data_IF_665068012066
#
_entry.id   IF_665068012066
#
_cell.length_a   1.000
_cell.length_b   1.000
_cell.length_c   1.000
_cell.angle_alpha   90.00
_cell.angle_beta   90.00
_cell.angle_gamma   90.00
#
_symmetry.space_group_name_H-M   'P 1'
#
loop_
_entity.id
_entity.type
_entity.pdbx_description
1 polymer ?
#
# COMPACT_ATOMS: atom_id res chain seq x y z
N UNK A 1 -17.94 18.72 -1.61
CA UNK A 1 -16.93 19.00 -0.78
C UNK A 1 -16.03 17.90 0.17
N UNK A 2 -17.16 18.09 1.11
CA UNK A 2 -16.70 17.02 2.27
C UNK A 2 -16.52 15.53 1.25
N UNK A 3 -17.04 14.77 0.70
CA UNK A 3 -16.90 13.41 0.17
C UNK A 3 -15.28 13.88 -0.72
N UNK A 4 -15.22 14.40 -1.25
CA UNK A 4 -13.79 14.64 -1.70
C UNK A 4 -12.43 14.78 -0.95
N UNK A 5 -12.45 15.58 0.42
CA UNK A 5 -11.56 15.39 0.91
C UNK A 5 -11.20 14.15 1.81
N UNK A 6 -12.21 13.19 2.03
CA UNK A 6 -12.28 11.98 2.37
C UNK A 6 -11.64 10.72 1.50
N UNK A 7 -12.35 11.21 0.25
CA UNK A 7 -11.26 10.47 -1.28
C UNK A 7 -9.88 10.64 -0.80
N UNK A 8 -9.77 11.89 -1.14
CA UNK A 8 -7.46 12.59 -0.52
C UNK A 8 -7.09 12.13 0.00
N UNK A 9 -7.75 12.21 1.25
CA UNK A 9 -7.35 11.32 2.67
C UNK A 9 -6.32 10.01 2.51
N UNK A 10 -7.72 8.85 2.32
CA UNK A 10 -7.78 7.86 1.95
C UNK A 10 -6.68 7.53 0.92
N UNK A 11 -6.62 8.22 -0.20
CA UNK A 11 -5.96 7.64 -1.10
C UNK A 11 -4.24 8.38 -0.39
N UNK A 12 -4.01 9.48 0.01
CA UNK A 12 -2.43 9.98 0.44
C UNK A 12 -2.00 8.54 1.53
N UNK A 13 -3.28 8.01 2.43
CA UNK A 13 -2.51 7.54 3.15
C UNK A 13 -2.54 5.72 2.92
N UNK A 14 -3.09 5.54 1.85
CA UNK A 14 -3.04 3.76 1.12
C UNK A 14 -1.70 4.16 0.55
N UNK A 15 -1.45 5.22 -0.15
CA UNK A 15 -0.32 5.45 -1.07
C UNK A 15 1.12 5.68 0.02
N UNK A 16 1.06 5.96 1.07
CA UNK A 16 2.31 6.33 1.99
C UNK A 16 2.60 4.37 2.94
N UNK A 17 1.06 4.05 2.74
CA UNK A 17 1.39 2.56 3.42
C UNK A 17 2.10 1.79 2.27
N UNK A 18 1.82 1.71 1.04
CA UNK A 18 2.25 1.08 -0.01
C UNK A 18 3.75 1.21 0.05
N UNK A 19 4.66 2.41 -0.20
CA UNK A 19 5.90 2.87 0.13
C UNK A 19 6.67 2.05 1.25
N UNK A 20 5.63 2.16 2.46
CA UNK A 20 6.67 1.72 3.69
C UNK A 20 6.95 0.35 3.24
N UNK A 21 6.08 -0.64 2.78
CA UNK A 21 5.55 -2.05 2.38
C UNK A 21 7.01 -2.18 1.44
N UNK A 22 6.68 -1.49 0.45
CA UNK A 22 7.93 -1.74 -0.82
C UNK A 22 9.26 -1.28 -0.13
N UNK A 23 9.68 -0.39 0.45
CA UNK A 23 10.79 0.18 0.63
C UNK A 23 11.15 -1.46 2.16
N UNK A 24 10.46 -2.39 2.37
CA UNK A 24 10.88 -3.29 3.39
C UNK A 24 11.17 -4.64 2.89
N UNK A 25 10.88 -4.83 1.12
CA UNK A 25 10.93 -6.01 0.33
C UNK A 25 12.54 -6.01 0.48
N UNK A 26 13.08 -6.95 0.68
CA UNK A 26 14.63 -7.35 0.88
C UNK A 26 14.51 -7.72 -1.02
N UNK A 27 15.01 -7.02 -1.80
CA UNK A 27 15.75 -6.86 -2.87
C UNK A 27 16.83 -7.10 -2.98
N UNK A 28 17.50 -8.33 -3.72
CA UNK A 28 18.87 -8.46 -4.44
C UNK A 28 20.02 -7.20 -4.42
N UNK A 29 20.50 -7.17 -4.51
CA UNK A 29 21.68 -5.73 -4.42
C UNK A 29 21.74 -5.15 -6.22
N UNK A 30 21.32 -3.89 -6.08
CA UNK A 30 21.86 -3.85 -7.67
C UNK A 30 23.39 -3.53 -7.68
N UNK A 31 23.59 -3.18 -9.11
CA UNK A 31 24.83 -2.67 -9.29
C UNK A 31 25.20 -1.19 -8.61
N UNK A 32 24.59 -0.05 -8.34
CA UNK A 32 25.09 0.72 -7.69
C UNK A 32 25.27 0.04 -6.38
N UNK A 33 24.67 -0.63 -5.72
CA UNK A 33 24.52 -0.73 -3.78
C UNK A 33 25.97 -1.65 -3.99
N UNK A 34 26.42 -2.36 -5.09
CA UNK A 34 27.69 -3.08 -5.16
C UNK A 34 28.70 -2.21 -5.26
N UNK A 35 28.72 -1.17 -6.23
CA UNK A 35 29.44 0.44 -6.17
C UNK A 35 29.92 0.75 -5.34
N UNK A 36 29.00 1.19 -4.02
CA UNK A 36 28.56 1.86 -3.32
C UNK A 36 29.49 1.12 -1.65
N UNK A 37 28.78 -0.34 -2.04
CA UNK A 37 29.96 -1.13 -0.54
C UNK A 37 31.72 -0.94 -0.71
N UNK A 38 31.91 -1.41 -2.32
CA UNK A 38 33.18 -1.31 -2.49
C UNK A 38 33.73 0.36 -2.57
N UNK A 39 33.13 1.40 -2.46
CA UNK A 39 33.59 2.57 -2.34
C UNK A 39 33.77 2.98 -1.01
N UNK A 40 32.78 2.44 0.63
CA UNK A 40 32.93 2.18 1.79
C UNK A 40 34.11 1.35 2.05
N UNK A 41 34.23 0.15 1.14
CA UNK A 41 35.67 -0.78 1.87
C UNK A 41 36.72 0.38 1.38
N UNK A 42 36.86 0.84 -0.02
CA UNK A 42 38.28 1.91 -0.35
C UNK A 42 38.22 3.22 0.52
N UNK A 43 36.79 3.46 1.51
CA UNK A 43 37.21 4.61 2.55
C UNK A 43 37.71 3.86 3.71
N UNK A 44 37.24 3.13 4.25
CA UNK A 44 37.59 2.12 4.96
C UNK A 44 39.39 2.06 5.34
N UNK A 45 39.59 1.61 3.87
CA UNK A 45 41.38 1.17 3.72
C UNK A 45 41.73 2.75 4.29
N UNK A 46 41.41 3.53 3.57
CA UNK A 46 42.07 5.10 3.81
C UNK A 46 42.56 5.52 4.76
N UNK A 47 41.17 5.47 5.53
CA UNK A 47 40.94 5.99 6.70
C UNK A 47 41.50 5.27 8.30
N UNK A 48 42.12 3.80 8.03
CA UNK A 48 42.68 2.96 9.23
C UNK A 48 43.62 2.09 8.64
N UNK A 49 44.47 2.28 10.06
CA UNK A 49 45.99 1.62 9.44
C UNK A 49 45.83 -0.03 9.99
N UNK A 50 46.71 -0.55 8.79
CA UNK A 50 46.25 -2.17 9.19
C UNK A 50 46.92 -2.88 10.29
N UNK A 51 46.80 -3.81 10.38
CA UNK A 51 47.44 -4.66 12.10
C UNK A 51 48.51 -5.24 11.43
N UNK A 52 48.34 -6.02 10.37
CA UNK A 52 49.74 -6.79 9.72
C UNK A 52 49.69 -6.65 8.75
N UNK A 53 50.89 -6.32 7.63
CA UNK A 53 50.89 -6.10 6.08
C UNK A 53 51.57 -7.93 5.86
N UNK A 54 51.10 -8.86 5.23
CA UNK A 54 51.56 -9.99 4.62
C UNK A 54 51.52 -9.91 3.30
N UNK A 55 53.70 -9.82 2.98
CA UNK A 55 53.87 -10.43 1.60
C UNK A 55 54.09 -11.59 1.13
N UNK A 56 53.27 -12.43 0.17
CA UNK A 56 52.93 -13.68 -0.38
C UNK A 56 54.65 -13.80 -0.84
N UNK A 57 54.85 -13.16 -2.00
CA UNK A 57 55.72 -13.14 -2.58
C UNK A 57 57.43 -13.23 -1.65
N UNK A 58 57.49 -12.43 -0.64
CA UNK A 58 58.32 -12.85 0.26
C UNK A 58 58.35 -14.37 1.08
N UNK A 59 57.34 -14.95 1.37
CA UNK A 59 57.00 -15.85 2.00
C UNK A 59 57.33 -17.17 0.97
N UNK A 60 56.68 -17.04 -0.13
CA UNK A 60 57.26 -18.02 -1.38
C UNK A 60 57.23 -17.51 -2.91
N UNK A 61 58.82 -17.11 -2.54
CA UNK A 61 59.58 -16.14 -3.93
C UNK A 61 59.68 -16.74 -4.95
N UNK A 62 59.49 -18.10 -5.03
CA UNK A 62 59.82 -18.57 -6.47
C UNK A 62 58.05 -19.43 -7.50
N UNK A 63 58.02 -19.52 -8.28
CA UNK A 63 57.19 -20.31 -8.86
C UNK A 63 57.14 -21.63 -8.38
N UNK A 64 58.62 -22.08 -8.06
CA UNK A 64 58.41 -23.49 -7.59
C UNK A 64 57.43 -23.89 -6.13
N UNK A 65 57.36 -22.68 -5.58
CA UNK A 65 56.28 -23.28 -4.63
C UNK A 65 54.94 -22.89 -4.88
N UNK A 66 54.77 -22.87 -6.02
CA UNK A 66 53.08 -22.80 -6.40
C UNK A 66 52.53 -24.04 -5.73
N UNK A 67 53.33 -24.91 -5.93
CA UNK A 67 52.80 -26.55 -5.61
C UNK A 67 52.35 -26.51 -4.39
N UNK A 68 52.73 -25.69 -3.06
CA UNK A 68 52.31 -25.43 -2.14
C UNK A 68 51.01 -24.59 -1.97
N UNK A 69 50.38 -24.01 -2.50
CA UNK A 69 49.73 -22.89 -2.50
C UNK A 69 48.43 -23.48 -3.34
N UNK A 70 48.83 -24.36 -3.91
CA UNK A 70 47.41 -24.77 -5.10
C UNK A 70 46.52 -26.14 -4.26
N UNK A 71 44.97 -25.83 -4.25
CA UNK A 71 44.31 -26.57 -3.78
C UNK A 71 44.12 -27.81 -4.11
N UNK A 72 44.74 -27.42 -5.91
CA UNK A 72 44.40 -28.61 -6.54
C UNK A 72 45.15 -30.38 -6.30
N UNK A 73 46.75 -29.38 -5.68
CA UNK A 73 47.58 -30.80 -4.91
C UNK A 73 46.67 -31.55 -3.64
N UNK A 74 45.74 -30.95 -3.14
CA UNK A 74 44.78 -31.65 -2.18
C UNK A 74 44.23 -32.61 -2.24
N UNK A 75 44.73 -33.61 -2.60
CA UNK A 75 43.79 -34.82 -2.64
C UNK A 75 43.12 -35.32 -1.36
N UNK A 76 41.69 -34.98 -1.45
CA UNK A 76 40.95 -35.61 -0.59
C UNK A 76 41.44 -35.86 0.87
N UNK A 77 41.26 -35.21 1.89
CA UNK A 77 41.64 -35.57 3.29
C UNK A 77 40.49 -36.62 4.02
N UNK A 78 39.60 -36.35 3.07
CA UNK A 78 37.97 -37.23 3.46
C UNK A 78 38.09 -39.13 3.97
N UNK A 79 39.60 -39.54 2.91
CA UNK A 79 39.81 -40.80 2.82
C UNK A 79 40.62 -41.72 4.02
N UNK A 80 41.93 -41.03 4.28
CA UNK A 80 42.72 -41.88 5.23
C UNK A 80 43.43 -40.49 6.08
N UNK A 81 43.18 -41.34 7.34
CA UNK A 81 44.06 -40.44 8.57
C UNK A 81 45.46 -40.79 8.35
N UNK A 82 46.30 -39.95 8.60
CA UNK A 82 47.64 -39.40 8.55
C UNK A 82 48.25 -41.01 9.06
N UNK A 83 47.97 -41.54 10.36
CA UNK A 83 48.24 -43.00 10.74
C UNK A 83 47.96 -44.08 9.68
N UNK A 84 47.07 -43.77 8.66
CA UNK A 84 46.75 -44.82 7.51
C UNK A 84 48.23 -44.77 6.82
N UNK A 85 49.08 -43.41 6.32
CA UNK A 85 50.33 -43.52 5.71
C UNK A 85 51.35 -43.78 5.78
N UNK A 86 51.51 -43.66 7.15
CA UNK A 86 52.54 -44.48 7.78
C UNK A 86 52.10 -45.97 8.32
N UNK A 87 51.06 -46.06 7.76
CA UNK A 87 50.59 -47.66 7.98
C UNK A 87 50.98 -48.79 6.81
N UNK A 88 51.20 -48.25 5.87
CA UNK A 88 50.91 -48.91 4.73
C UNK A 88 52.29 -49.70 4.66
N UNK A 89 51.96 -51.10 4.02
CA UNK A 89 53.28 -51.25 3.79
C UNK A 89 54.32 -50.98 3.11
N UNK A 90 55.89 -51.76 3.34
CA UNK A 90 56.52 -51.31 2.37
C UNK A 90 56.63 -52.02 1.28
N UNK A 91 56.56 -51.34 0.02
CA UNK A 91 57.02 -51.39 -1.07
C UNK A 91 57.89 -51.92 -1.32
N UNK A 92 58.17 -53.40 -1.96
CA UNK A 92 59.64 -54.29 -2.62
C UNK A 92 59.93 -53.93 -3.43
N UNK A 93 61.01 -52.78 -3.44
CA UNK A 93 61.71 -51.71 -4.68
C UNK A 93 62.47 -53.29 -4.75
N UNK A 94 62.37 -53.13 -6.54
CA UNK A 94 63.20 -54.68 -6.73
C UNK A 94 64.69 -53.66 -7.31
N UNK A 95 65.81 -54.57 -6.10
CA UNK A 95 67.10 -54.21 -5.76
C UNK A 95 67.93 -53.96 -7.28
N UNK A 96 67.38 -54.16 -8.48
CA UNK A 96 67.94 -53.80 -10.02
C UNK A 96 67.75 -52.58 -10.68
N UNK A 97 67.00 -51.86 -9.94
CA UNK A 97 66.97 -50.81 -10.79
C UNK A 97 68.01 -49.62 -10.23
N UNK A 98 68.82 -49.66 -11.27
CA UNK A 98 70.47 -48.34 -11.25
C UNK A 98 70.20 -47.02 -10.41
N UNK A 99 71.01 -47.12 -9.22
CA UNK A 99 71.30 -46.12 -8.59
C UNK A 99 71.27 -44.57 -8.93
N UNK A 100 70.91 -44.50 -10.78
CA UNK A 100 70.95 -42.99 -11.17
C UNK A 100 70.21 -42.34 -11.62
N UNK A 101 68.92 -43.04 -11.59
CA UNK A 101 67.93 -42.70 -11.16
C UNK A 101 66.44 -43.07 -10.35
N UNK A 102 66.12 -42.72 -9.32
CA UNK A 102 65.70 -42.67 -8.15
C UNK A 102 64.70 -41.60 -8.26
N UNK A 103 63.52 -42.18 -8.51
CA UNK A 103 62.03 -41.16 -8.22
C UNK A 103 62.49 -40.40 -6.62
N UNK A 104 62.23 -39.03 -6.55
CA UNK A 104 61.94 -38.45 -5.18
C UNK A 104 60.99 -39.21 -4.01
N UNK A 105 60.08 -39.80 -5.19
CA UNK A 105 59.14 -41.02 -3.91
C UNK A 105 59.74 -41.77 -3.36
N UNK A 106 60.42 -42.63 -4.48
CA UNK A 106 61.12 -43.58 -3.42
C UNK A 106 62.15 -43.34 -2.87
N UNK A 107 62.92 -42.49 -2.82
CA UNK A 107 63.92 -42.29 -1.90
C UNK A 107 63.22 -41.61 -0.70
N UNK A 108 62.30 -41.40 -0.92
CA UNK A 108 61.13 -40.94 0.50
C UNK A 108 60.72 -42.46 1.20
N UNK A 109 60.41 -43.32 0.22
CA UNK A 109 59.66 -44.45 0.61
C UNK A 109 60.77 -45.44 0.57
N UNK A 110 61.95 -45.10 0.74
CA UNK A 110 62.99 -45.89 1.06
C UNK A 110 63.39 -45.26 2.61
N UNK A 111 63.42 -44.43 2.96
CA UNK A 111 63.78 -43.77 4.29
C UNK A 111 62.06 -44.12 5.07
N UNK A 112 61.04 -44.19 4.54
CA UNK A 112 59.85 -44.29 5.73
C UNK A 112 60.30 -45.70 6.28
N UNK A 113 60.89 -46.76 5.87
CA UNK A 113 60.89 -48.16 5.33
C UNK A 113 62.41 -48.35 6.28
N UNK A 114 62.79 -47.45 6.73
CA UNK A 114 64.13 -47.38 7.23
C UNK A 114 65.28 -48.25 6.08
N UNK A 115 65.12 -48.06 5.24
CA UNK A 115 65.77 -48.57 4.33
C UNK A 115 67.33 -47.91 4.23
N UNK A 116 66.87 -46.48 4.23
CA UNK A 116 68.13 -45.50 4.59
C UNK A 116 67.49 -44.67 5.64
N UNK A 117 68.77 -44.16 6.30
CA UNK A 117 68.49 -43.82 7.83
C UNK A 117 68.20 -42.08 7.45
N UNK A 118 69.12 -41.34 6.70
CA UNK A 118 69.39 -40.16 6.31
C UNK A 118 68.53 -39.57 4.93
N UNK A 119 68.28 -37.97 4.84
CA UNK A 119 67.76 -37.93 3.16
C UNK A 119 69.31 -37.46 3.42
N UNK A 120 69.32 -36.59 1.67
CA UNK A 120 69.85 -35.81 1.39
C UNK A 120 69.96 -34.21 1.69
N UNK A 121 70.80 -33.29 1.99
CA UNK A 121 71.12 -32.21 2.85
C UNK A 121 69.87 -31.33 2.04
N UNK A 122 69.77 -31.31 0.33
CA UNK A 122 69.03 -30.69 -0.48
C UNK A 122 67.51 -31.49 -0.79
N UNK A 123 66.66 -32.84 0.25
CA UNK A 123 65.88 -33.15 -0.13
C UNK A 123 64.76 -32.33 -0.48
N UNK A 124 64.21 -31.52 0.56
CA UNK A 124 63.37 -30.58 0.53
C UNK A 124 63.50 -29.90 -0.57
N UNK A 125 64.79 -29.08 -1.12
CA UNK A 125 64.10 -27.99 -2.17
C UNK A 125 64.33 -28.36 -3.23
N UNK A 126 64.33 -29.46 -3.15
CA UNK A 126 64.66 -30.42 -4.81
C UNK A 126 62.88 -30.50 -5.14
N UNK A 127 62.64 -30.53 -6.65
CA UNK A 127 61.24 -30.54 -7.08
C UNK A 127 60.91 -32.18 -7.64
N UNK A 128 59.68 -32.77 -6.92
CA UNK A 128 58.65 -31.70 -6.50
C UNK A 128 58.61 -31.66 -4.93
N UNK A 129 57.96 -30.65 -4.65
CA UNK A 129 57.58 -30.68 -3.20
C UNK A 129 56.54 -30.75 -2.75
N UNK A 130 55.72 -31.88 -3.32
CA UNK A 130 54.52 -32.14 -2.95
C UNK A 130 54.32 -34.02 -3.34
N UNK A 131 54.61 -34.77 -2.23
CA UNK A 131 53.99 -36.43 -2.43
C UNK A 131 52.81 -36.69 -3.17
N UNK A 132 53.07 -37.80 -3.60
CA UNK A 132 52.02 -38.05 -4.75
C UNK A 132 50.23 -38.64 -3.66
N UNK A 133 50.41 -38.28 -2.19
CA UNK A 133 49.32 -38.46 -1.61
C UNK A 133 48.67 -37.08 -1.31
N UNK A 134 49.24 -36.21 -1.96
CA UNK A 134 49.12 -34.81 -1.98
C UNK A 134 48.85 -34.04 -0.62
N UNK A 135 50.27 -34.45 0.21
CA UNK A 135 50.88 -33.49 1.45
C UNK A 135 52.37 -33.48 1.17
N UNK A 136 52.82 -32.32 1.31
CA UNK A 136 54.48 -32.05 1.42
C UNK A 136 55.36 -32.88 1.86
N UNK A 137 56.37 -33.12 1.06
CA UNK A 137 57.80 -34.05 1.95
C UNK A 137 58.03 -33.80 3.44
N UNK A 138 57.76 -32.07 3.63
CA UNK A 138 58.20 -31.43 4.68
C UNK A 138 57.65 -31.57 5.77
N UNK A 139 55.93 -31.69 5.81
CA UNK A 139 55.01 -32.27 6.69
C UNK A 139 55.00 -33.86 7.09
N UNK A 140 55.39 -34.70 5.39
CA UNK A 140 55.37 -36.22 5.79
C UNK A 140 56.92 -36.06 6.77
N UNK A 141 58.03 -35.57 6.81
CA UNK A 141 58.91 -35.84 7.72
C UNK A 141 58.80 -35.28 9.21
N UNK A 142 58.09 -34.28 9.41
CA UNK A 142 57.25 -33.74 10.32
C UNK A 142 56.47 -35.07 11.20
N UNK A 143 55.47 -35.52 10.42
CA UNK A 143 54.55 -36.83 10.86
C UNK A 143 55.48 -37.82 11.19
N UNK A 144 56.22 -37.98 10.50
CA UNK A 144 57.68 -39.28 11.08
C UNK A 144 58.06 -39.24 12.33
N UNK A 145 58.12 -38.10 12.82
CA UNK A 145 58.51 -38.46 14.48
C UNK A 145 59.94 -38.30 14.43
N UNK A 146 60.57 -37.98 13.55
CA UNK A 146 62.30 -38.72 13.73
C UNK A 146 63.09 -37.27 13.21
N UNK A 147 63.82 -37.15 14.66
CA UNK A 147 64.72 -35.62 14.37
C UNK A 147 65.76 -35.82 13.64
N UNK A 148 65.65 -34.54 12.85
CA UNK A 148 65.68 -33.28 13.14
C UNK A 148 64.17 -32.81 13.21
N UNK A 149 63.67 -33.55 12.41
CA UNK A 149 62.28 -33.32 11.34
C UNK A 149 61.19 -32.98 12.63
N UNK A 150 60.90 -33.17 13.71
CA UNK A 150 59.93 -33.03 14.84
C UNK A 150 60.47 -31.82 15.71
N UNK A 151 61.55 -31.44 15.31
CA UNK A 151 62.27 -30.05 16.15
C UNK A 151 61.46 -29.13 16.07
N UNK A 152 61.05 -27.97 17.26
CA UNK A 152 60.68 -26.73 16.75
C UNK A 152 61.53 -26.06 15.65
N UNK A 153 63.22 -25.91 15.79
CA UNK A 153 63.83 -25.39 15.14
C UNK A 153 63.57 -25.88 13.77
N UNK A 154 63.61 -27.03 13.26
CA UNK A 154 63.89 -27.29 12.08
C UNK A 154 62.35 -27.21 11.28
N UNK A 155 60.93 -27.32 12.30
CA UNK A 155 59.98 -26.53 11.69
C UNK A 155 60.28 -24.88 11.38
N UNK A 156 60.59 -24.36 12.26
CA UNK A 156 60.78 -22.86 12.16
C UNK A 156 61.17 -22.64 10.86
N UNK A 157 62.64 -23.18 10.65
CA UNK A 157 63.46 -22.96 9.85
C UNK A 157 62.83 -23.38 8.73
N UNK A 158 62.14 -24.46 8.58
CA UNK A 158 61.39 -24.91 6.90
C UNK A 158 60.20 -24.42 6.89
N UNK A 159 58.89 -23.70 7.07
CA UNK A 159 57.48 -23.10 7.03
C UNK A 159 57.48 -23.07 5.68
N UNK A 160 57.99 -22.78 4.69
CA UNK A 160 57.46 -22.61 3.00
C UNK A 160 58.10 -23.73 2.17
N UNK A 161 58.22 -24.85 3.13
CA UNK A 161 58.57 -25.77 2.73
C UNK A 161 57.13 -26.84 3.01
N UNK A 162 56.54 -26.05 3.67
CA UNK A 162 54.66 -27.15 4.03
C UNK A 162 53.46 -26.06 3.42
N UNK A 163 52.89 -26.95 3.13
CA UNK A 163 51.82 -27.03 2.30
C UNK A 163 50.84 -25.47 3.22
N UNK A 164 50.31 -24.85 2.59
CA UNK A 164 49.50 -23.47 3.14
C UNK A 164 48.59 -23.71 3.96
N UNK A 165 47.76 -25.40 3.99
CA UNK A 165 46.66 -26.18 4.51
C UNK A 165 47.25 -27.33 5.72
N UNK A 166 48.35 -27.15 5.63
CA UNK A 166 49.36 -27.80 6.82
C UNK A 166 49.81 -26.98 8.24
N UNK A 167 49.88 -26.01 7.40
CA UNK A 167 50.17 -24.64 8.17
C UNK A 167 49.32 -24.92 10.01
N UNK A 168 48.03 -24.94 9.88
CA UNK A 168 47.03 -25.36 10.87
C UNK A 168 47.75 -26.20 12.18
N UNK A 169 47.97 -27.48 11.52
CA UNK A 169 48.61 -28.48 11.83
C UNK A 169 49.92 -28.80 12.67
N UNK A 170 50.36 -27.28 12.60
CA UNK A 170 51.96 -27.44 12.97
C UNK A 170 51.66 -26.50 14.50
N UNK A 171 52.95 -27.09 15.30
CA UNK A 171 52.41 -26.59 16.84
C UNK A 171 52.59 -25.39 16.66
N UNK A 172 51.52 -24.18 17.65
CA UNK A 172 52.08 -22.83 17.55
C UNK A 172 53.46 -22.19 17.95
N UNK A 173 53.66 -22.66 18.72
CA UNK A 173 55.28 -22.44 19.26
C UNK A 173 56.17 -22.37 17.59
N UNK A 174 56.20 -23.28 17.00
CA UNK A 174 56.89 -23.52 15.52
C UNK A 174 56.12 -22.31 14.88
N UNK A 175 55.14 -21.64 14.34
CA UNK A 175 54.85 -20.80 13.33
C UNK A 175 55.10 -19.44 14.05
N UNK A 176 55.92 -18.98 13.17
CA UNK A 176 56.42 -16.96 13.91
C UNK A 176 55.65 -16.39 12.56
N UNK A 177 55.56 -15.20 12.60
CA UNK A 177 55.03 -14.04 12.02
C UNK A 177 54.12 -14.16 10.94
N UNK A 178 54.37 -14.43 9.38
CA UNK A 178 53.10 -14.11 8.74
C UNK A 178 52.69 -15.79 8.77
N UNK A 179 53.32 -16.65 8.86
CA UNK A 179 52.45 -18.04 8.83
C UNK A 179 52.04 -18.29 10.32
N UNK A 180 51.82 -17.90 10.88
CA UNK A 180 51.26 -17.80 11.99
C UNK A 180 49.82 -17.12 11.60
N UNK A 181 49.39 -16.33 10.99
CA UNK A 181 48.64 -15.57 10.93
C UNK A 181 47.99 -16.57 9.21
N UNK A 182 48.44 -16.86 8.55
CA UNK A 182 47.96 -17.95 7.59
C UNK A 182 47.39 -19.34 8.22
N UNK A 183 47.88 -19.59 9.04
CA UNK A 183 47.48 -20.70 9.63
C UNK A 183 45.94 -20.95 10.32
N UNK A 184 45.70 -19.52 10.76
CA UNK A 184 44.23 -19.33 11.42
C UNK A 184 43.11 -18.98 10.12
N UNK A 185 43.88 -19.04 9.04
CA UNK A 185 42.56 -18.67 7.98
C UNK A 185 41.84 -20.53 7.51
N UNK A 186 40.63 -20.33 7.60
CA UNK A 186 40.14 -21.19 7.26
C UNK A 186 40.30 -21.73 5.41
N UNK A 187 39.95 -22.70 4.98
CA UNK A 187 40.33 -23.58 3.86
C UNK A 187 39.71 -22.66 2.84
N UNK A 188 38.60 -22.04 2.77
CA UNK A 188 38.00 -21.39 1.90
C UNK A 188 38.07 -19.36 1.43
N UNK A 189 39.10 -19.12 2.69
CA UNK A 189 39.41 -17.97 2.97
C UNK A 189 40.85 -18.22 1.88
N UNK A 190 41.70 -18.95 2.23
CA UNK A 190 42.96 -19.70 2.03
C UNK A 190 42.74 -19.50 0.06
N UNK A 191 41.77 -20.13 -0.05
CA UNK A 191 41.72 -20.56 -1.56
C UNK A 191 41.67 -18.81 -1.87
N UNK A 192 40.49 -18.09 -1.53
CA UNK A 192 40.10 -16.50 -2.40
C UNK A 192 41.52 -15.66 -1.84
N UNK A 193 42.67 -16.17 -1.09
CA UNK A 193 43.75 -15.68 -0.78
C UNK A 193 44.71 -15.92 -2.22
N UNK A 194 44.84 -16.97 -2.39
CA UNK A 194 45.53 -17.52 -3.09
C UNK A 194 45.33 -17.19 -4.60
N UNK A 195 44.00 -17.37 -4.92
CA UNK A 195 42.90 -16.83 -5.77
C UNK A 195 43.54 -15.49 -6.33
N UNK A 196 44.17 -14.35 -5.59
CA UNK A 196 44.55 -13.46 -5.92
C UNK A 196 42.97 -12.88 -5.27
N UNK A 197 42.56 -12.61 -4.93
CA UNK A 197 40.61 -12.32 -4.85
C UNK A 197 41.03 -10.47 -3.76
N UNK A 198 40.46 -9.52 -4.45
CA UNK A 198 40.79 -8.02 -4.17
C UNK A 198 40.28 -7.56 -2.12
N UNK A 199 39.58 -8.36 -2.22
CA UNK A 199 39.14 -8.41 -0.50
C UNK A 199 38.34 -9.48 0.12
N UNK A 200 38.69 -9.86 1.25
CA UNK A 200 38.23 -11.08 1.85
C UNK A 200 38.12 -11.04 3.43
N UNK A 201 36.88 -11.12 3.99
CA UNK A 201 36.06 -10.93 5.09
C UNK A 201 36.25 -12.21 5.49
N UNK A 202 36.76 -12.63 6.75
CA UNK A 202 37.38 -13.20 7.37
C UNK A 202 36.59 -13.30 8.58
N UNK A 203 36.37 -14.32 9.80
CA UNK A 203 35.74 -14.45 11.33
C UNK A 203 36.06 -13.00 12.18
N UNK A 204 37.38 -13.01 12.13
CA UNK A 204 38.09 -11.65 12.74
C UNK A 204 38.91 -10.60 12.17
N UNK A 205 39.19 -10.60 10.68
CA UNK A 205 39.70 -10.28 10.01
C UNK A 205 39.05 -9.52 8.50
N UNK A 206 39.46 -8.44 8.00
CA UNK A 206 39.09 -8.22 6.44
C UNK A 206 40.39 -8.18 5.73
N UNK A 207 40.46 -8.73 4.59
CA UNK A 207 42.31 -8.65 4.31
C UNK A 207 41.76 -8.15 3.01
N UNK A 208 42.66 -7.15 2.92
CA UNK A 208 43.13 -6.04 0.96
C UNK A 208 44.33 -6.34 0.54
N UNK A 209 43.85 -6.98 -0.36
CA UNK A 209 45.13 -6.70 -1.91
C UNK A 209 45.84 -5.58 -1.98
N UNK A 210 46.76 -5.28 -1.70
CA UNK A 210 47.21 -4.33 -2.27
C UNK A 210 47.73 -4.28 -3.92
N UNK A 211 46.99 -3.62 -4.94
CA UNK A 211 47.09 -3.63 -6.12
C UNK A 211 48.04 -2.77 -6.80
N UNK A 212 48.44 -2.47 -6.56
CA UNK A 212 49.65 -1.05 -6.63
C UNK A 212 51.24 -1.42 -6.53
N UNK A 213 51.70 -3.00 -5.60
CA UNK A 213 52.22 -3.61 -5.99
C UNK A 213 53.12 -4.95 -6.59
N UNK A 214 53.48 -4.56 -6.94
CA UNK A 214 53.97 -5.59 -8.35
C UNK A 214 54.18 -6.95 -7.17
N UNK A 215 54.84 -7.15 -5.75
CA UNK A 215 54.21 -8.35 -4.86
C UNK A 215 52.84 -8.54 -4.67
N UNK A 216 52.71 -9.94 -4.60
CA UNK A 216 51.25 -9.90 -3.89
C UNK A 216 51.20 -9.65 -2.63
N UNK A 217 51.33 -8.66 -1.98
CA UNK A 217 51.02 -8.13 -0.59
C UNK A 217 48.89 -7.89 -0.30
N UNK A 218 49.24 -8.26 1.14
CA UNK A 218 47.88 -7.95 1.55
C UNK A 218 47.93 -7.70 2.94
N UNK A 219 46.85 -6.18 3.29
CA UNK A 219 46.55 -5.89 4.51
C UNK A 219 45.53 -6.29 5.65
N UNK A 220 45.61 -6.57 6.27
CA UNK A 220 45.23 -7.41 7.52
C UNK A 220 44.33 -6.15 8.51
N UNK A 221 43.08 -5.53 8.24
CA UNK A 221 42.29 -4.68 9.23
C UNK A 221 41.43 -5.87 10.44
N UNK A 222 41.11 -5.74 11.62
CA UNK A 222 40.60 -5.75 12.55
C UNK A 222 39.06 -6.25 11.96
N UNK A 223 38.17 -7.16 11.92
CA UNK A 223 36.70 -6.79 10.95
C UNK A 223 36.14 -6.10 12.33
N UNK A 224 35.92 -5.93 14.01
CA UNK A 224 35.49 -5.45 14.44
C UNK A 224 35.97 -3.95 14.16
N UNK A 225 36.47 -3.33 13.66
CA UNK A 225 36.94 -1.85 12.83
C UNK A 225 36.16 -1.78 11.77
N UNK A 226 36.05 -2.38 11.30
CA UNK A 226 34.92 -2.49 9.71
C UNK A 226 34.00 -2.11 10.42
N UNK A 227 33.39 -3.76 11.06
CA UNK A 227 32.08 -3.20 11.98
C UNK A 227 31.70 -1.73 12.60
N UNK A 228 32.58 -1.31 13.06
CA UNK A 228 32.31 -0.17 13.40
C UNK A 228 32.50 1.12 12.71
N UNK A 229 33.06 0.94 11.57
CA UNK A 229 32.83 1.71 10.47
C UNK A 229 31.67 1.86 9.49
N UNK A 230 30.58 0.48 10.06
CA UNK A 230 29.19 0.69 8.88
C UNK A 230 28.57 0.74 10.14
N UNK A 231 28.65 0.70 11.40
CA UNK A 231 27.83 1.06 12.42
C UNK A 231 26.78 2.76 12.22
N UNK A 232 25.85 2.60 11.79
CA UNK A 232 24.83 3.97 11.71
C UNK A 232 24.89 4.29 9.99
N UNK A 233 25.73 3.35 9.04
CA UNK A 233 25.81 3.37 8.14
C UNK A 233 24.53 2.25 7.47
N UNK A 234 24.25 2.67 5.95
CA UNK A 234 22.81 1.72 5.00
C UNK A 234 23.39 0.51 5.28
N UNK A 235 24.68 -0.21 5.68
CA UNK A 235 24.98 -1.78 5.19
C UNK A 235 25.91 -2.24 6.29
N UNK A 236 25.42 -3.03 6.59
CA UNK A 236 26.39 -4.55 7.38
C UNK A 236 26.25 -5.69 7.17
N UNK A 237 27.23 -6.42 7.87
CA UNK A 237 28.10 -7.67 7.60
C UNK A 237 27.01 -8.67 8.64
N UNK A 238 26.68 -9.94 7.91
CA UNK A 238 26.53 -10.86 8.66
C UNK A 238 26.85 -12.03 7.88
N UNK A 239 27.40 -13.18 9.24
CA UNK A 239 27.56 -14.56 8.48
C UNK A 239 26.55 -15.07 7.61
N UNK A 240 26.91 -15.85 6.27
CA UNK A 240 25.94 -16.08 5.14
C UNK A 240 25.71 -17.79 5.70
N UNK A 241 24.20 -18.50 5.63
CA UNK A 241 24.46 -19.58 5.72
C UNK A 241 22.90 -19.93 4.70
N UNK A 242 23.46 -21.24 4.10
CA UNK A 242 22.95 -21.72 2.64
C UNK A 242 21.48 -21.75 3.33
N UNK A 243 21.19 -21.03 2.33
CA UNK A 243 19.32 -21.32 2.64
C UNK A 243 18.91 -20.17 2.74
N UNK A 244 19.81 -19.12 3.27
CA UNK A 244 19.05 -17.61 3.57
C UNK A 244 19.30 -16.88 2.59
N UNK A 245 18.27 -15.93 2.31
CA UNK A 245 18.31 -14.88 1.55
C UNK A 245 19.37 -13.85 2.06
N UNK A 246 19.79 -13.68 1.05
CA UNK A 246 21.33 -12.19 0.95
C UNK A 246 21.24 -11.31 0.35
N UNK A 247 21.17 -9.94 0.35
CA UNK A 247 21.06 -8.84 0.01
C UNK A 247 22.31 -9.20 -1.29
N UNK A 248 23.60 -9.04 -0.65
CA UNK A 248 25.04 -9.20 -1.73
C UNK A 248 26.04 -10.10 -1.23
N UNK A 249 25.94 -11.35 -1.43
CA UNK A 249 26.88 -12.06 -0.58
C UNK A 249 28.60 -12.03 -1.00
N UNK A 250 29.07 -12.05 -0.04
CA UNK A 250 30.60 -11.88 -0.37
C UNK A 250 31.46 -12.88 0.50
N UNK A 251 32.18 -13.64 0.02
CA UNK A 251 32.56 -15.17 0.56
C UNK A 251 31.35 -16.00 1.06
N UNK A 252 31.66 -15.98 2.37
CA UNK A 252 31.20 -16.77 3.54
C UNK A 252 30.22 -15.37 4.47
N UNK A 253 29.61 -13.98 3.93
CA UNK A 253 29.44 -13.12 4.53
C UNK A 253 28.33 -12.32 3.83
N UNK A 254 27.50 -11.99 4.62
CA UNK A 254 26.30 -11.75 3.15
C UNK A 254 26.24 -9.45 3.80
N UNK A 255 26.17 -9.07 2.89
CA UNK A 255 25.49 -7.97 3.26
C UNK A 255 24.21 -7.51 3.10
N UNK A 256 23.75 -6.64 4.17
CA UNK A 256 22.61 -6.56 4.29
C UNK A 256 22.14 -4.75 4.16
N UNK A 257 21.44 -4.86 3.98
CA UNK A 257 20.69 -3.07 4.07
C UNK A 257 20.31 -2.59 5.09
N UNK A 258 20.80 -1.69 6.02
CA UNK A 258 20.16 -1.28 7.37
C UNK A 258 18.85 -0.38 6.85
N UNK A 259 17.58 -1.31 7.31
CA UNK A 259 16.48 -0.05 6.96
C UNK A 259 16.75 0.92 8.37
N UNK A 260 17.62 1.71 8.26
CA UNK A 260 17.79 2.37 9.70
C UNK A 260 16.64 3.29 9.98
N UNK A 261 17.28 4.57 10.86
CA UNK A 261 15.65 5.16 11.37
C UNK A 261 15.08 5.69 10.51
N UNK A 262 15.25 6.32 9.26
CA UNK A 262 14.31 6.77 8.22
C UNK A 262 13.26 5.57 7.92
N UNK A 263 13.35 4.17 7.85
CA UNK A 263 12.44 3.63 7.77
C UNK A 263 11.03 3.76 9.03
N UNK A 264 11.93 3.63 10.29
CA UNK A 264 10.75 3.66 11.39
C UNK A 264 10.29 5.01 11.59
N UNK A 265 11.20 6.21 11.41
CA UNK A 265 10.47 7.61 11.07
C UNK A 265 9.62 7.68 9.99
N UNK A 266 9.49 6.64 9.02
CA UNK A 266 8.35 6.86 8.20
C UNK A 266 7.42 6.25 8.16
N UNK A 267 7.71 5.01 8.75
CA UNK A 267 6.51 4.42 9.38
C UNK A 267 5.78 4.84 10.56
N UNK A 268 6.55 5.62 11.56
CA UNK A 268 5.90 6.24 12.67
C UNK A 268 5.08 7.73 12.36
N UNK A 269 5.54 8.17 11.04
CA UNK A 269 5.09 9.25 10.15
C UNK A 269 3.37 8.88 9.56
N UNK A 270 3.82 7.52 8.75
CA UNK A 270 2.59 6.79 8.66
C UNK A 270 1.33 6.43 9.31
N UNK A 271 1.64 6.02 10.68
CA UNK A 271 0.75 5.70 11.02
C UNK A 271 -0.12 6.94 11.87
N UNK A 272 0.51 7.90 12.25
CA UNK A 272 0.39 9.23 12.76
C UNK A 272 -0.99 9.83 12.06
N UNK A 273 -0.29 9.97 10.39
CA UNK A 273 -1.51 10.25 9.67
C UNK A 273 -2.61 9.48 9.28
N UNK A 274 -2.29 8.13 9.29
CA UNK A 274 -3.59 7.45 9.00
C UNK A 274 -4.60 7.37 10.18
N UNK A 275 -3.86 7.45 11.54
CA UNK A 275 -4.97 7.51 12.66
C UNK A 275 -5.24 8.98 12.77
N UNK A 276 -5.18 9.85 12.33
CA UNK A 276 -5.39 11.68 12.06
C UNK A 276 -6.74 11.26 11.09
N UNK A 277 -6.45 11.43 9.81
CA UNK A 277 -7.21 10.73 8.90
C UNK A 277 -8.60 9.67 9.28
N UNK A 278 -8.55 8.86 9.97
CA UNK A 278 -9.82 8.18 10.44
C UNK A 278 -10.46 9.53 12.05
N UNK A 279 -10.06 9.81 12.15
CA UNK A 279 -10.83 10.79 13.64
C UNK A 279 -11.30 11.67 12.59
N UNK A 280 -10.97 12.53 11.89
CA UNK A 280 -11.47 13.45 10.63
C UNK A 280 -12.56 12.60 10.05
N UNK A 281 -12.40 11.92 9.16
CA UNK A 281 -13.50 10.82 9.00
C UNK A 281 -15.02 10.91 10.04
N UNK A 282 -14.31 10.12 11.04
CA UNK A 282 -15.54 9.87 11.87
C UNK A 282 -16.14 11.48 12.17
N UNK A 283 -15.39 12.33 12.76
CA UNK A 283 -16.09 13.79 12.83
C UNK A 283 -16.73 13.87 12.06
N UNK A 284 -16.51 14.23 10.96
CA UNK A 284 -17.22 14.68 9.70
C UNK A 284 -18.83 14.13 9.14
N UNK A 285 -19.00 12.49 9.42
CA UNK A 285 -19.67 11.77 9.87
C UNK A 285 -20.58 12.46 10.89
N UNK A 286 -20.00 12.24 12.09
CA UNK A 286 -20.94 12.46 13.39
C UNK A 286 -21.43 14.12 13.18
N UNK A 287 -20.98 14.38 12.58
CA UNK A 287 -21.37 16.13 12.20
C UNK A 287 -22.49 15.92 11.61
N UNK A 288 -22.13 15.51 10.37
CA UNK A 288 -23.62 15.50 9.06
C UNK A 288 -24.50 14.63 9.88
N UNK A 289 -24.13 13.60 10.58
CA UNK A 289 -25.28 12.82 11.31
C UNK A 289 -26.32 13.30 12.33
N UNK A 290 -25.60 14.70 13.06
CA UNK A 290 -26.63 15.43 13.84
C UNK A 290 -26.84 16.30 13.06
N UNK A 291 -26.37 16.84 11.83
CA UNK A 291 -27.01 17.69 11.07
C UNK A 291 -28.58 17.69 10.93
N UNK A 292 -28.75 16.25 9.85
CA UNK A 292 -29.73 15.35 9.44
C UNK A 292 -30.38 15.05 10.47
N UNK A 293 -30.15 14.95 11.60
CA UNK A 293 -31.35 14.32 13.15
C UNK A 293 -32.08 15.57 13.29
N UNK A 294 -30.93 16.99 13.72
CA UNK A 294 -31.68 18.04 13.81
C UNK A 294 -32.61 18.57 12.48
N UNK A 295 -32.32 18.29 11.42
CA UNK A 295 -33.00 18.81 10.40
C UNK A 295 -34.51 18.23 10.33
N UNK A 296 -34.65 17.04 10.55
CA UNK A 296 -35.73 16.30 10.74
C UNK A 296 -36.33 16.10 12.29
N UNK A 297 -36.15 16.74 12.94
CA UNK A 297 -37.00 16.61 14.47
C UNK A 297 -37.31 18.35 13.95
N UNK A 298 -36.83 19.40 13.50
CA UNK A 298 -37.48 20.55 13.28
C UNK A 298 -38.21 20.36 12.36
N UNK A 299 -38.06 19.44 11.34
CA UNK A 299 -39.28 19.20 10.05
C UNK A 299 -40.86 18.46 11.32
N UNK A 300 -40.32 17.49 11.54
CA UNK A 300 -41.10 16.67 12.55
C UNK A 300 -42.30 17.83 13.43
N UNK A 301 -41.53 18.96 14.60
CA UNK A 301 -42.16 19.65 15.09
C UNK A 301 -42.91 21.05 14.14
N UNK A 302 -42.61 21.09 12.67
CA UNK A 302 -43.40 22.25 12.26
C UNK A 302 -44.89 21.64 11.70
N UNK A 303 -44.67 19.95 10.99
CA UNK A 303 -45.22 19.36 10.91
C UNK A 303 -46.75 19.28 12.08
N UNK A 304 -46.36 18.94 13.17
CA UNK A 304 -46.79 18.79 14.98
C UNK A 304 -47.41 20.05 14.70
N UNK A 305 -47.14 21.31 14.63
CA UNK A 305 -47.73 22.37 14.73
C UNK A 305 -48.56 23.04 13.62
N UNK A 306 -48.51 22.12 12.45
CA UNK A 306 -49.74 22.28 11.38
C UNK A 306 -50.74 21.63 11.94
N UNK A 307 -50.36 20.42 12.41
CA UNK A 307 -51.88 19.42 12.40
C UNK A 307 -52.63 20.23 13.61
N UNK A 308 -51.56 20.68 14.61
CA UNK A 308 -52.77 20.54 15.79
C UNK A 308 -53.41 22.11 15.78
N UNK A 309 -52.48 23.12 14.68
CA UNK A 309 -53.10 24.55 14.43
C UNK A 309 -54.87 24.04 13.37
N UNK A 310 -54.44 23.26 12.52
CA UNK A 310 -55.49 22.80 11.62
C UNK A 310 -56.84 22.13 12.45
N UNK A 311 -56.28 21.17 13.49
CA UNK A 311 -57.44 20.59 14.25
C UNK A 311 -58.61 21.69 14.82
N UNK A 312 -57.66 22.82 15.16
CA UNK A 312 -58.17 23.85 16.32
C UNK A 312 -58.95 24.94 15.35
N UNK A 313 -58.63 25.10 14.44
CA UNK A 313 -58.89 26.01 13.29
C UNK A 313 -60.57 25.60 12.43
N UNK A 314 -60.85 23.94 12.88
CA UNK A 314 -61.62 23.36 12.39
C UNK A 314 -63.30 23.81 12.56
N UNK A 315 -63.23 24.08 13.83
CA UNK A 315 -64.22 24.21 15.10
C UNK A 315 -64.96 25.48 14.52
N UNK A 316 -63.79 26.78 14.98
CA UNK A 316 -64.14 28.03 14.99
C UNK A 316 -64.47 28.19 13.69
N UNK A 317 -64.03 27.91 12.63
CA UNK A 317 -63.99 28.24 10.88
C UNK A 317 -65.50 27.29 10.59
N UNK A 318 -66.37 26.83 11.00
CA UNK A 318 -67.04 25.84 11.08
C UNK A 318 -68.58 26.67 12.00
N UNK A 319 -68.02 27.23 13.28
CA UNK A 319 -68.81 28.39 13.66
C UNK A 319 -69.28 29.29 12.69
N UNK A 320 -68.00 30.29 12.02
CA UNK A 320 -68.22 31.45 11.48
C UNK A 320 -69.23 31.15 10.17
N UNK A 321 -69.31 29.80 9.83
CA UNK A 321 -70.05 29.50 8.34
C UNK A 321 -71.40 29.89 8.66
N UNK A 322 -71.73 28.85 9.54
CA UNK A 322 -72.86 28.93 10.39
C UNK A 322 -73.43 30.17 10.66
N UNK A 323 -73.06 31.29 11.22
CA UNK A 323 -73.04 32.54 11.54
C UNK A 323 -73.35 33.44 10.03
N UNK A 324 -72.32 33.45 9.36
CA UNK A 324 -72.80 33.81 7.81
C UNK A 324 -73.74 33.28 7.03
N UNK A 325 -73.87 32.09 7.23
CA UNK A 325 -75.32 31.63 6.40
C UNK A 325 -76.64 31.73 7.13
N UNK A 326 -76.35 32.46 8.45
CA UNK A 326 -77.50 33.06 9.19
C UNK A 326 -78.07 34.17 8.84
N UNK A 327 -76.78 35.09 8.66
CA UNK A 327 -76.91 36.34 8.56
C UNK A 327 -77.62 35.88 6.98
N UNK A 328 -76.99 35.40 6.15
CA UNK A 328 -77.33 35.18 4.70
C UNK A 328 -78.33 35.43 4.16
N UNK A 329 -79.44 34.70 5.74
CA UNK A 329 -80.84 34.43 5.55
C UNK A 329 -81.59 35.34 5.39
N UNK A 330 -80.70 35.96 6.13
CA UNK A 330 -81.85 37.53 6.65
C UNK A 330 -81.27 38.70 6.13
N UNK A 331 -80.15 38.18 4.55
CA UNK A 331 -79.70 39.76 4.01
C UNK A 331 -81.00 40.80 3.86
N UNK A 332 -82.17 40.55 3.82
CA UNK A 332 -83.07 41.62 3.11
C UNK A 332 -83.54 42.72 4.32
N UNK A 333 -82.98 42.10 5.80
CA UNK A 333 -82.95 43.18 6.60
C UNK A 333 -81.57 43.92 6.71
N UNK A 334 -80.60 43.56 6.04
CA UNK A 334 -79.31 44.05 6.32
C UNK A 334 -79.60 45.71 5.75
N UNK A 335 -78.58 46.84 6.45
CA UNK A 335 -78.41 48.12 5.34
C UNK A 335 -77.49 47.71 4.16
N UNK A 336 -77.63 48.13 3.16
CA UNK A 336 -76.99 48.11 2.03
C UNK A 336 -75.33 48.43 2.10
N UNK A 337 -75.17 49.61 2.95
CA UNK A 337 -74.38 50.13 3.25
C UNK A 337 -73.04 49.36 4.22
N UNK A 338 -73.74 48.08 4.90
CA UNK A 338 -73.22 46.63 5.91
C UNK A 338 -73.07 45.60 4.82
N UNK A 339 -74.31 45.29 3.77
CA UNK A 339 -73.92 44.28 2.96
C UNK A 339 -72.77 44.11 2.30
N UNK A 340 -72.17 45.13 2.10
CA UNK A 340 -71.02 44.52 1.00
C UNK A 340 -69.56 44.84 1.70
N UNK A 341 -69.34 45.02 3.26
CA UNK A 341 -68.65 45.00 3.93
C UNK A 341 -68.88 43.29 4.59
N UNK A 342 -70.31 42.50 4.71
CA UNK A 342 -70.12 41.46 5.33
C UNK A 342 -70.26 40.37 4.36
N UNK A 343 -70.79 40.50 2.75
CA UNK A 343 -69.81 40.09 1.95
C UNK A 343 -68.52 39.70 1.39
N UNK A 344 -67.61 40.97 1.72
CA UNK A 344 -66.05 40.76 2.40
C UNK A 344 -65.63 39.51 3.61
N UNK A 345 -66.13 39.77 4.74
CA UNK A 345 -66.22 38.88 5.72
C UNK A 345 -66.60 37.35 5.25
N UNK A 346 -67.48 37.54 4.90
CA UNK A 346 -67.84 35.98 4.33
C UNK A 346 -67.08 35.60 2.92
N UNK A 347 -66.28 36.30 2.28
CA UNK A 347 -65.50 35.92 1.31
C UNK A 347 -63.28 35.46 2.44
N UNK A 348 -63.35 36.21 3.54
CA UNK A 348 -62.50 36.09 4.33
C UNK A 348 -62.76 34.71 5.23
N UNK A 349 -63.61 34.77 5.22
CA UNK A 349 -64.33 32.96 6.39
C UNK A 349 -64.22 31.77 5.22
N UNK A 350 -64.64 31.93 3.96
CA UNK A 350 -64.47 30.75 3.02
C UNK A 350 -62.81 30.32 2.61
N UNK A 351 -62.30 32.11 2.68
CA UNK A 351 -60.74 31.67 2.05
C UNK A 351 -60.17 31.04 3.33
N UNK A 352 -60.59 31.47 4.41
CA UNK A 352 -60.00 30.50 5.89
C UNK A 352 -59.81 29.21 5.84
N UNK A 353 -61.20 28.85 5.54
CA UNK A 353 -61.75 27.54 5.36
C UNK A 353 -60.33 26.52 3.87
N UNK A 354 -60.69 27.23 3.10
CA UNK A 354 -60.11 26.72 1.68
C UNK A 354 -58.27 26.76 2.35
N UNK A 355 -57.87 27.20 2.94
CA UNK A 355 -56.45 27.81 3.75
C UNK A 355 -56.26 26.16 4.74
N UNK A 356 -57.21 26.15 5.27
CA UNK A 356 -57.31 25.17 6.31
C UNK A 356 -57.26 23.73 5.79
N UNK A 357 -57.82 23.41 4.67
CA UNK A 357 -58.13 22.68 4.04
C UNK A 357 -56.85 22.05 2.94
N UNK A 358 -56.12 23.01 2.45
CA UNK A 358 -54.95 22.73 1.54
C UNK A 358 -53.65 22.80 2.64
N UNK A 359 -53.89 22.69 4.06
CA UNK A 359 -52.68 23.05 5.33
C UNK A 359 -53.27 21.29 5.59
N UNK A 360 -54.56 20.89 5.60
CA UNK A 360 -54.45 19.28 6.03
C UNK A 360 -53.92 18.19 4.84
N UNK A 361 -54.09 18.59 3.49
CA UNK A 361 -53.50 18.06 2.75
C UNK A 361 -52.27 17.40 2.37
N UNK A 362 -51.56 18.78 2.82
CA UNK A 362 -50.02 18.82 2.74
C UNK A 362 -49.43 17.93 3.75
N UNK A 363 -49.79 17.65 4.93
CA UNK A 363 -49.75 17.13 6.27
C UNK A 363 -49.76 15.67 5.87
N UNK A 364 -51.06 15.25 4.89
CA UNK A 364 -51.13 13.73 4.43
C UNK A 364 -50.38 13.22 3.37
N UNK A 365 -49.55 13.80 2.98
CA UNK A 365 -48.89 13.61 1.77
C UNK A 365 -47.35 13.47 2.14
N UNK A 366 -47.17 12.95 3.36
CA UNK A 366 -45.74 13.31 4.41
C UNK A 366 -45.37 11.91 5.33
N UNK A 367 -46.74 11.40 5.69
CA UNK A 367 -47.01 10.53 6.91
C UNK A 367 -46.65 9.03 6.45
N UNK A 368 -45.92 9.06 5.35
CA UNK A 368 -45.15 7.19 4.87
C UNK A 368 -43.73 7.62 4.09
N UNK A 369 -43.60 6.28 3.99
CA UNK A 369 -41.96 6.14 3.18
C UNK A 369 -42.16 6.16 1.57
N UNK A 370 -43.94 6.21 1.14
CA UNK A 370 -44.23 6.50 -0.09
C UNK A 370 -44.98 7.90 -0.07
N UNK A 371 -44.56 8.72 -0.58
CA UNK A 371 -45.11 10.18 -0.27
C UNK A 371 -46.79 10.78 -0.92
N UNK A 372 -46.80 9.35 -1.56
CA UNK A 372 -48.82 9.62 -2.14
C UNK A 372 -48.87 7.84 -2.00
N UNK A 373 -49.90 7.71 -1.70
CA UNK A 373 -50.78 6.62 -1.83
C UNK A 373 -51.74 7.10 -3.35
N UNK A 374 -51.40 6.35 -4.42
CA UNK A 374 -52.19 6.18 -5.68
C UNK A 374 -53.03 4.72 -5.56
N UNK A 375 -54.51 5.46 -6.17
CA UNK A 375 -55.10 4.50 -6.41
C UNK A 375 -55.67 4.66 -7.65
N UNK A 376 -54.71 3.70 -8.22
CA UNK A 376 -54.93 4.07 -9.81
C UNK A 376 -56.07 2.80 -9.89
N UNK A 377 -57.35 3.37 -10.78
CA UNK A 377 -58.78 2.87 -11.43
C UNK A 377 -58.44 2.99 -12.57
N UNK A 378 -59.00 1.80 -13.48
CA UNK A 378 -59.03 2.22 -15.00
C UNK A 378 -60.52 2.67 -15.21
N UNK A 379 -60.51 3.84 -16.32
CA UNK A 379 -61.15 4.62 -16.44
C UNK A 379 -61.75 4.48 -17.95
N UNK A 380 -62.82 4.02 -18.41
CA UNK A 380 -63.17 3.65 -19.99
C UNK A 380 -63.15 4.85 -20.58
N UNK A 381 -63.06 6.03 -20.21
CA UNK A 381 -63.24 7.30 -21.26
C UNK A 381 -62.35 8.48 -20.57
N UNK A 382 -61.26 9.02 -20.95
CA UNK A 382 -61.00 9.97 -20.13
C UNK A 382 -61.51 11.35 -20.48
N UNK A 383 -61.90 11.53 -22.24
CA UNK A 383 -62.62 12.30 -22.51
C UNK A 383 -64.11 12.85 -21.77
N UNK A 384 -64.77 11.95 -21.16
CA UNK A 384 -66.21 12.18 -20.46
C UNK A 384 -65.44 12.25 -19.05
N UNK A 385 -64.40 11.96 -18.08
CA UNK A 385 -63.71 11.72 -16.83
C UNK A 385 -63.88 13.66 -16.74
N UNK A 386 -62.93 14.18 -17.77
CA UNK A 386 -62.48 15.43 -17.97
C UNK A 386 -63.31 16.31 -17.89
N UNK A 387 -64.68 15.98 -19.08
CA UNK A 387 -65.81 16.74 -19.55
C UNK A 387 -66.58 17.32 -17.70
N UNK A 388 -66.43 15.89 -17.12
CA UNK A 388 -67.51 15.71 -15.99
C UNK A 388 -66.72 16.56 -14.77
N UNK A 389 -65.61 16.66 -14.72
CA UNK A 389 -64.52 17.78 -14.13
C UNK A 389 -64.79 19.24 -14.22
N UNK A 390 -64.94 19.43 -15.84
CA UNK A 390 -65.25 20.86 -15.75
C UNK A 390 -66.43 21.50 -16.04
N UNK A 391 -67.81 20.67 -15.96
CA UNK A 391 -69.11 20.96 -16.26
C UNK A 391 -69.42 22.29 -15.65
N UNK A 392 -68.96 22.53 -14.46
CA UNK A 392 -68.93 23.59 -13.36
C UNK A 392 -68.12 25.00 -14.51
N UNK A 393 -67.50 24.78 -15.10
CA UNK A 393 -66.45 25.88 -15.68
C UNK A 393 -66.96 26.08 -16.99
N UNK A 394 -67.46 25.26 -17.52
CA UNK A 394 -67.63 25.24 -19.38
C UNK A 394 -68.60 26.75 -19.24
N UNK A 395 -69.65 27.39 -18.68
CA UNK A 395 -70.71 28.33 -18.42
C UNK A 395 -69.10 29.71 -18.45
N UNK A 396 -68.25 29.60 -17.31
CA UNK A 396 -67.56 30.92 -17.41
C UNK A 396 -66.85 30.90 -18.11
N UNK A 397 -66.43 30.61 -19.27
CA UNK A 397 -65.60 30.98 -20.05
C UNK A 397 -64.20 30.13 -20.61
N UNK A 398 -64.75 28.37 -19.97
CA UNK A 398 -63.98 27.66 -20.48
C UNK A 398 -64.27 26.92 -21.65
N UNK A 399 -63.38 26.24 -22.71
CA UNK A 399 -63.54 25.87 -23.46
C UNK A 399 -62.90 24.18 -23.23
N UNK A 400 -63.44 23.40 -23.95
CA UNK A 400 -62.84 21.77 -24.15
C UNK A 400 -62.61 21.19 -24.92
N UNK A 401 -61.57 20.58 -25.47
CA UNK A 401 -61.05 20.09 -26.29
C UNK A 401 -60.40 18.71 -26.10
N UNK A 402 -61.48 17.36 -26.20
CA UNK A 402 -61.17 16.67 -26.37
C UNK A 402 -60.26 15.81 -26.79
N UNK A 403 -59.49 14.60 -26.35
CA UNK A 403 -58.85 14.23 -27.11
C UNK A 403 -59.00 13.06 -28.15
N UNK A 404 -58.77 13.40 -29.46
CA UNK A 404 -58.89 12.64 -30.96
C UNK A 404 -59.21 11.59 -30.96
N UNK A 405 -58.47 10.50 -29.86
CA UNK A 405 -58.73 8.85 -30.16
C UNK A 405 -59.07 8.85 -28.38
N UNK A 406 -60.26 8.81 -27.68
CA UNK A 406 -60.14 8.44 -26.80
C UNK A 406 -60.31 6.95 -26.31
N UNK A 407 -59.54 6.45 -25.21
CA UNK A 407 -59.37 5.20 -24.40
C UNK A 407 -59.16 4.67 -23.29
N UNK A 408 -59.45 4.02 -22.81
CA UNK A 408 -58.99 3.56 -21.03
C UNK A 408 -57.75 3.83 -20.63
N UNK A 409 -57.63 4.49 -19.34
CA UNK A 409 -56.63 4.76 -18.79
C UNK A 409 -56.37 4.58 -17.76
N UNK A 410 -55.57 4.28 -17.00
CA UNK A 410 -55.30 3.65 -15.78
C UNK A 410 -54.74 4.93 -14.86
N UNK A 411 -55.12 5.56 -14.12
CA UNK A 411 -55.35 7.13 -13.16
C UNK A 411 -55.67 6.98 -12.01
N UNK A 412 -55.27 7.96 -10.89
CA UNK A 412 -55.78 8.46 -9.40
C UNK A 412 -56.65 8.76 -9.72
N UNK A 413 -57.94 9.18 -9.97
CA UNK A 413 -59.31 10.02 -10.07
C UNK A 413 -59.03 11.13 -8.93
N UNK A 414 -58.65 10.57 -8.11
CA UNK A 414 -58.79 11.49 -6.62
C UNK A 414 -57.50 12.97 -6.98
N UNK A 415 -56.55 12.62 -6.97
CA UNK A 415 -55.06 13.15 -7.20
C UNK A 415 -55.41 14.18 -8.50
N UNK A 416 -56.05 13.15 -9.43
CA UNK A 416 -56.23 14.35 -11.30
C UNK A 416 -56.98 15.34 -11.26
N UNK A 417 -58.14 14.55 -10.36
CA UNK A 417 -59.36 15.85 -10.16
C UNK A 417 -58.50 17.17 -9.68
N UNK A 418 -57.95 16.64 -8.44
CA UNK A 418 -57.31 18.28 -8.04
C UNK A 418 -56.74 19.25 -8.69
N UNK A 419 -55.74 17.77 -9.54
CA UNK A 419 -54.68 18.81 -10.38
C UNK A 419 -55.26 19.97 -11.16
N UNK A 420 -56.32 18.77 -11.84
CA UNK A 420 -57.46 19.77 -12.93
C UNK A 420 -57.86 21.03 -12.29
N UNK A 421 -58.57 20.88 -11.33
CA UNK A 421 -59.58 21.88 -10.56
C UNK A 421 -58.07 23.09 -10.59
N UNK A 422 -56.73 22.90 -9.57
CA UNK A 422 -56.18 23.85 -9.19
C UNK A 422 -55.74 24.45 -10.61
N UNK A 423 -55.52 23.97 -11.72
CA UNK A 423 -55.01 24.58 -12.84
C UNK A 423 -55.77 25.75 -13.52
N UNK A 424 -57.36 25.08 -14.00
CA UNK A 424 -58.41 25.93 -14.07
C UNK A 424 -58.49 26.73 -13.19
N UNK A 425 -58.62 26.57 -12.16
CA UNK A 425 -59.00 27.68 -10.94
C UNK A 425 -57.78 28.54 -11.17
N UNK A 426 -57.00 28.62 -11.32
CA UNK A 426 -56.15 29.54 -11.45
C UNK A 426 -55.63 30.45 -12.72
N UNK A 427 -56.12 29.60 -13.86
CA UNK A 427 -56.13 30.21 -14.87
C UNK A 427 -57.50 31.00 -15.06
N UNK A 428 -58.44 30.76 -14.15
CA UNK A 428 -59.83 31.53 -14.09
C UNK A 428 -59.58 32.54 -13.83
N UNK A 429 -58.99 32.24 -12.50
CA UNK A 429 -58.52 33.80 -11.69
C UNK A 429 -57.68 34.61 -11.86
N UNK A 430 -56.68 34.23 -12.30
CA UNK A 430 -55.19 34.96 -12.54
C UNK A 430 -54.84 34.77 -14.10
N UNK A 431 -55.53 34.67 -14.56
CA UNK A 431 -55.09 34.45 -16.12
C UNK A 431 -56.16 35.15 -16.91
N UNK A 432 -56.49 35.05 -18.03
CA UNK A 432 -57.53 35.64 -19.15
C UNK A 432 -58.39 34.71 -20.15
N UNK A 433 -59.87 35.30 -19.88
CA UNK A 433 -61.01 34.05 -20.68
C UNK A 433 -60.31 34.40 -22.17
N UNK A 434 -60.68 33.12 -23.36
CA UNK A 434 -61.40 32.45 -22.48
C UNK A 434 -60.30 31.21 -22.12
N UNK A 435 -60.45 30.52 -21.20
CA UNK A 435 -59.77 29.43 -21.04
C UNK A 435 -59.49 27.96 -21.80
N UNK A 436 -58.36 27.87 -22.53
CA UNK A 436 -58.30 26.33 -23.29
C UNK A 436 -57.79 25.12 -22.54
N UNK A 437 -59.20 24.18 -22.04
CA UNK A 437 -58.27 23.01 -21.42
C UNK A 437 -58.36 21.69 -23.16
N UNK A 438 -56.89 21.23 -23.39
CA UNK A 438 -56.50 20.37 -24.77
C UNK A 438 -56.43 19.16 -24.09
N UNK A 439 -56.89 17.85 -24.48
CA UNK A 439 -56.44 16.95 -23.93
C UNK A 439 -55.60 15.63 -25.34
N UNK A 440 -54.38 15.58 -24.86
CA UNK A 440 -53.58 15.15 -26.34
C UNK A 440 -53.45 13.34 -25.87
N UNK A 441 -54.01 12.04 -26.21
CA UNK A 441 -53.31 10.77 -25.67
C UNK A 441 -52.72 10.64 -26.40
N UNK A 442 -51.32 10.41 -26.05
CA UNK A 442 -50.58 9.68 -27.11
C UNK A 442 -49.79 8.33 -26.91
N UNK A 443 -50.21 7.09 -27.02
CA UNK A 443 -49.54 6.12 -26.63
C UNK A 443 -50.12 5.84 -25.06
N UNK A 444 -48.90 5.46 -23.96
CA UNK A 444 -49.43 5.48 -23.14
C UNK A 444 -49.44 6.96 -21.96
N UNK A 445 -49.06 8.13 -22.78
CA UNK A 445 -48.79 8.97 -22.08
C UNK A 445 -50.17 9.89 -22.18
N UNK A 446 -50.85 10.24 -21.40
CA UNK A 446 -52.17 11.46 -21.07
C UNK A 446 -51.58 12.93 -20.75
N UNK A 447 -51.41 13.97 -21.69
CA UNK A 447 -50.80 15.23 -21.47
C UNK A 447 -52.41 16.08 -21.61
N UNK A 448 -52.67 16.92 -20.58
CA UNK A 448 -53.77 17.44 -19.95
C UNK A 448 -53.02 18.81 -20.38
N UNK A 449 -53.25 19.86 -21.25
CA UNK A 449 -53.25 21.36 -20.89
C UNK A 449 -54.29 21.99 -20.67
N UNK A 450 -53.73 23.38 -20.06
CA UNK A 450 -54.83 24.21 -19.46
C UNK A 450 -53.91 25.37 -20.26
N UNK A 451 -54.64 26.24 -21.07
CA UNK A 451 -53.83 27.39 -21.09
C UNK A 451 -55.00 29.01 -20.92
N UNK A 452 -54.48 29.88 -20.80
CA UNK A 452 -54.87 30.97 -20.62
C UNK A 452 -54.88 32.04 -21.73
N UNK A 453 -55.36 32.69 -22.08
CA UNK A 453 -54.80 34.01 -22.85
C UNK A 453 -54.17 35.23 -22.11
N UNK A 454 -53.79 34.98 -21.12
CA UNK A 454 -52.60 36.23 -20.35
C UNK A 454 -51.58 36.60 -21.28
N UNK A 455 -50.75 37.40 -20.66
CA UNK A 455 -49.09 37.57 -21.03
C UNK A 455 -48.81 36.88 -20.20
N UNK A 456 -47.37 36.50 -20.29
CA UNK A 456 -46.54 35.98 -19.70
C UNK A 456 -45.27 36.20 -19.93
N UNK A 457 -44.41 37.01 -19.02
CA UNK A 457 -43.59 38.18 -18.79
C UNK A 457 -42.32 37.41 -18.40
N UNK A 458 -42.68 36.05 -17.70
CA UNK A 458 -41.31 35.21 -17.37
C UNK A 458 -40.89 34.27 -18.27
N UNK A 459 -39.79 33.59 -19.01
CA UNK A 459 -39.03 33.32 -19.51
C UNK A 459 -38.74 31.58 -19.23
N UNK A 460 -39.06 31.13 -17.57
CA UNK A 460 -38.90 29.98 -16.93
C UNK A 460 -39.60 30.11 -15.89
N UNK A 461 -39.91 28.24 -15.20
CA UNK A 461 -40.34 28.33 -14.76
C UNK A 461 -39.92 28.60 -13.13
N UNK A 462 -38.56 28.36 -12.83
CA UNK A 462 -37.77 28.76 -12.20
C UNK A 462 -37.81 30.54 -12.00
N UNK A 463 -37.78 31.16 -12.60
CA UNK A 463 -37.92 32.64 -12.81
C UNK A 463 -39.57 33.10 -11.77
N UNK A 464 -40.45 31.92 -12.22
CA UNK A 464 -41.86 32.31 -11.74
C UNK A 464 -41.69 32.04 -9.94
N UNK A 465 -40.85 31.05 -9.88
CA UNK A 465 -40.76 30.66 -8.40
C UNK A 465 -39.91 31.30 -7.49
N UNK A 466 -39.04 31.82 -8.22
CA UNK A 466 -38.12 32.93 -7.60
C UNK A 466 -38.96 34.03 -6.79
N UNK A 467 -39.75 34.57 -8.00
CA UNK A 467 -40.12 36.18 -8.09
C UNK A 467 -41.37 36.17 -6.78
N UNK A 468 -42.28 35.30 -6.75
CA UNK A 468 -43.30 35.17 -5.91
C UNK A 468 -43.04 35.31 -4.58
N UNK A 469 -41.81 34.69 -3.88
CA UNK A 469 -41.26 34.91 -2.97
C UNK A 469 -40.71 36.56 -2.36
N UNK A 470 -40.52 37.83 -3.21
CA UNK A 470 -40.64 39.18 -3.05
C UNK A 470 -42.28 39.89 -2.97
N UNK A 471 -42.62 39.78 -2.49
CA UNK A 471 -43.64 41.38 -2.04
C UNK A 471 -44.79 41.67 -2.63
N UNK A 472 -45.79 40.49 -3.25
CA UNK A 472 -47.13 41.54 -3.05
C UNK A 472 -48.03 39.92 -2.28
N UNK A 473 -48.88 40.74 -1.39
CA UNK A 473 -50.29 40.23 -0.74
C UNK A 473 -51.01 39.23 -1.94
N UNK A 474 -50.69 37.93 -2.46
CA UNK A 474 -51.09 36.91 -3.01
C UNK A 474 -52.55 36.37 -1.90
N UNK A 475 -53.60 36.26 -2.47
CA UNK A 475 -54.44 36.37 -1.83
C UNK A 475 -54.96 34.34 -1.81
N UNK A 476 -54.01 34.02 -2.57
CA UNK A 476 -53.56 32.24 -2.87
C UNK A 476 -52.56 32.07 -1.79
N UNK A 477 -52.72 30.29 -1.92
CA UNK A 477 -51.21 29.94 -0.88
C UNK A 477 -50.04 29.77 -1.92
N UNK A 478 -50.08 30.57 -3.22
CA UNK A 478 -48.66 30.16 -3.57
C UNK A 478 -47.95 28.52 -4.28
N UNK A 479 -48.83 28.71 -5.25
CA UNK A 479 -48.06 27.86 -6.58
C UNK A 479 -48.76 28.71 -7.88
N UNK A 480 -48.66 29.51 -8.12
CA UNK A 480 -49.02 31.08 -8.82
C UNK A 480 -50.38 31.95 -8.34
#
# INVERSE_FOLDING_TARGET
>A
MYVLLIFAAIFLSISTAYYAISLQQKTLASKNDINDIEKFKKEFVKNKTALIEIDLSAMYPSSRYTQLLSPMNVFSRDTHSTKAYFSKPCLVVNEKMSQLNFEKSEIWESFRCNRIKNLANDFFDKLPLIHDSGLSYAYLAFLSGRSPFDTENWVRANLNLFHVYELEELPIKSLEGNFQVLSRLKKIDLESLINGSPTIITDDSFIVRNSMDINVTYKFFPKIDLENFFLGKYYFIKPYRVGEQCFYQDGRFCWEKSSGPFVQIFMQSSILLFSSSVIIIFLIIFILFKKIKLQKFEEERKKYALRVLTHELRTPISNLLLQVERINQQSDLVPSAILDDFLKMEGEVYRLKRLAEKSTSYLQTHDGPTLISFNYQSVSSINDLVLDMLDNYLNVGVLFFPAKMDQEFKLDVYWFNICVKNLVENALFHGKKPVRVELVLQQDILTLKVIDHGENNYKSLDEILLFDRIGKSSTGLGLG
#
